data_IF_042700385015
#
_entry.id   IF_042700385015
#
_cell.length_a   1.000
_cell.length_b   1.000
_cell.length_c   1.000
_cell.angle_alpha   90.00
_cell.angle_beta   90.00
_cell.angle_gamma   90.00
#
_symmetry.space_group_name_H-M   'P 1'
#
loop_
_entity.id
_entity.type
_entity.pdbx_description
1 polymer ?
#
# COMPACT_ATOMS: atom_id res chain seq x y z
N UNK A 1 14.78 -40.80 -18.20
CA UNK A 1 13.89 -42.13 -17.29
C UNK A 1 12.37 -41.74 -18.01
N UNK A 2 11.91 -41.97 -19.35
CA UNK A 2 10.65 -41.62 -20.05
C UNK A 2 9.39 -42.18 -18.95
N UNK A 3 8.98 -41.16 -18.50
CA UNK A 3 7.58 -41.50 -17.15
C UNK A 3 6.63 -41.72 -18.17
N UNK A 4 6.35 -43.14 -18.65
CA UNK A 4 5.04 -44.00 -19.27
C UNK A 4 3.71 -44.26 -18.60
N UNK A 5 3.70 -43.37 -17.23
CA UNK A 5 2.20 -43.25 -16.54
C UNK A 5 1.90 -41.93 -17.32
N UNK A 6 0.54 -41.67 -17.50
CA UNK A 6 -0.10 -40.15 -17.57
C UNK A 6 -0.38 -39.39 -16.49
N UNK A 7 -0.37 -40.50 -15.71
CA UNK A 7 -0.79 -39.38 -13.73
C UNK A 7 0.01 -38.99 -13.20
N UNK A 8 1.25 -39.69 -13.37
CA UNK A 8 2.85 -39.07 -12.84
C UNK A 8 3.01 -37.75 -13.96
N UNK A 9 2.57 -37.70 -14.89
CA UNK A 9 3.23 -36.76 -15.84
C UNK A 9 2.06 -35.84 -15.88
N UNK A 10 0.58 -35.82 -15.18
CA UNK A 10 0.36 -34.92 -14.79
C UNK A 10 0.08 -34.10 -13.92
N UNK A 11 1.00 -35.31 -12.68
CA UNK A 11 1.29 -34.69 -11.07
C UNK A 11 2.46 -33.65 -11.20
N UNK A 12 3.45 -34.43 -12.18
CA UNK A 12 4.92 -32.93 -12.62
C UNK A 12 4.93 -32.14 -13.38
N UNK A 13 3.53 -32.20 -14.53
CA UNK A 13 2.88 -30.33 -14.79
C UNK A 13 2.30 -29.81 -13.79
N UNK A 14 1.59 -30.36 -12.92
CA UNK A 14 0.78 -29.90 -11.85
C UNK A 14 1.49 -29.25 -11.10
N UNK A 15 2.24 -29.61 -10.53
CA UNK A 15 4.03 -29.14 -9.26
C UNK A 15 4.52 -27.96 -10.51
N UNK A 16 4.49 -28.19 -11.48
CA UNK A 16 5.75 -26.93 -12.02
C UNK A 16 4.79 -25.82 -12.20
N UNK A 17 3.72 -26.32 -13.29
CA UNK A 17 3.02 -25.08 -12.96
C UNK A 17 2.23 -24.08 -11.84
N UNK A 18 2.28 -24.64 -10.36
CA UNK A 18 1.78 -24.67 -8.83
C UNK A 18 3.14 -23.48 -9.05
N UNK A 19 4.30 -23.65 -8.72
CA UNK A 19 5.33 -23.23 -9.18
C UNK A 19 5.72 -21.81 -9.37
N UNK A 20 5.45 -22.00 -10.80
CA UNK A 20 6.03 -21.10 -12.09
C UNK A 20 4.57 -20.12 -11.84
N UNK A 21 3.43 -20.39 -11.37
CA UNK A 21 2.24 -19.65 -11.13
C UNK A 21 2.60 -18.97 -9.72
N UNK A 22 3.32 -19.48 -8.92
CA UNK A 22 3.08 -18.86 -7.17
C UNK A 22 3.83 -17.56 -7.16
N UNK A 23 2.48 -16.51 -7.11
CA UNK A 23 3.08 -15.45 -6.95
C UNK A 23 4.64 -14.48 -5.99
N UNK A 24 4.91 -14.14 -6.73
CA UNK A 24 6.40 -13.58 -5.91
C UNK A 24 5.66 -12.87 -4.57
N UNK A 25 5.69 -12.73 -3.87
CA UNK A 25 5.65 -11.95 -2.78
C UNK A 25 6.33 -11.07 -2.94
N UNK A 26 5.89 -9.45 -3.80
CA UNK A 26 6.84 -8.99 -3.80
C UNK A 26 6.57 -7.59 -3.29
N UNK A 27 6.86 -7.42 -2.07
CA UNK A 27 6.45 -6.80 -0.94
C UNK A 27 7.20 -5.51 -1.51
N UNK A 28 6.10 -4.54 -1.95
CA UNK A 28 6.10 -3.41 -2.23
C UNK A 28 6.67 -2.12 -1.08
N UNK A 29 7.80 -1.91 -0.04
CA UNK A 29 7.99 -0.78 0.53
C UNK A 29 7.07 0.48 0.61
N UNK A 30 6.26 0.62 1.60
CA UNK A 30 4.83 1.73 1.23
C UNK A 30 5.74 2.94 1.59
N UNK A 31 5.50 3.73 0.71
CA UNK A 31 6.09 4.94 0.40
C UNK A 31 6.61 5.84 0.90
N UNK A 32 5.30 5.95 2.30
CA UNK A 32 6.08 7.08 3.42
C UNK A 32 6.08 6.64 4.45
N UNK A 33 6.38 5.23 5.03
CA UNK A 33 6.28 4.52 6.46
C UNK A 33 7.56 4.03 6.25
N UNK A 34 8.08 3.59 5.10
CA UNK A 34 9.58 2.55 4.98
C UNK A 34 10.89 3.89 4.46
N UNK A 35 10.22 4.91 4.42
CA UNK A 35 10.77 5.88 4.32
C UNK A 35 11.77 6.43 5.10
N UNK A 36 12.98 7.01 4.82
CA UNK A 36 13.71 7.65 6.30
C UNK A 36 12.88 8.65 6.38
N UNK A 37 13.22 9.42 7.69
CA UNK A 37 11.98 10.46 8.14
C UNK A 37 13.05 11.76 7.44
N UNK A 38 12.46 12.62 6.66
CA UNK A 38 12.63 14.07 6.48
C UNK A 38 13.04 14.93 7.62
N UNK A 39 14.54 15.08 7.45
CA UNK A 39 15.41 16.24 7.83
C UNK A 39 14.29 17.26 7.64
N UNK A 40 13.83 18.33 8.26
CA UNK A 40 13.28 20.01 8.19
C UNK A 40 14.09 20.85 8.46
N UNK A 41 14.51 21.23 7.63
CA UNK A 41 15.38 22.99 8.34
C UNK A 41 14.91 23.78 9.21
N UNK A 42 13.65 23.93 9.31
CA UNK A 42 12.42 24.19 10.77
C UNK A 42 12.33 22.93 11.60
N UNK A 43 12.29 22.34 11.84
CA UNK A 43 12.15 21.27 13.05
C UNK A 43 12.22 21.78 14.42
N UNK A 44 13.02 23.37 14.37
CA UNK A 44 12.90 23.78 15.82
C UNK A 44 12.24 25.08 15.63
N UNK A 45 11.45 25.78 14.58
CA UNK A 45 10.46 26.94 14.28
C UNK A 45 8.98 26.13 15.37
N UNK A 46 8.03 26.77 16.10
CA UNK A 46 7.13 26.67 16.81
C UNK A 46 5.99 26.63 15.80
N UNK A 47 5.28 25.80 15.70
CA UNK A 47 4.16 25.85 14.63
C UNK A 47 3.69 26.66 15.03
N UNK A 48 2.46 28.19 14.40
CA UNK A 48 1.79 28.62 14.86
C UNK A 48 0.63 28.25 15.71
N UNK A 49 -0.28 28.57 17.00
CA UNK A 49 -1.44 27.80 16.92
C UNK A 49 -2.55 28.29 16.25
N UNK A 50 -3.39 27.55 15.70
CA UNK A 50 -4.14 27.59 14.92
C UNK A 50 -5.74 28.04 16.06
N UNK A 51 -6.29 29.05 15.05
CA UNK A 51 -7.43 29.65 16.34
C UNK A 51 -9.03 28.61 15.61
N UNK A 52 -9.98 29.15 16.22
CA UNK A 52 -11.22 28.16 16.18
C UNK A 52 -11.93 28.75 14.57
N UNK A 53 -11.59 30.09 15.16
CA UNK A 53 -11.64 30.87 13.54
C UNK A 53 -11.16 30.63 12.12
N UNK A 54 -10.25 30.14 12.26
CA UNK A 54 -9.63 29.88 10.92
C UNK A 54 -9.53 28.07 10.69
N UNK A 55 -10.39 27.43 11.70
CA UNK A 55 -10.73 26.22 11.71
C UNK A 55 -12.29 26.28 10.91
N UNK A 56 -13.42 27.11 11.74
CA UNK A 56 -14.54 27.08 10.91
C UNK A 56 -14.55 27.84 9.35
N UNK A 57 -13.40 28.60 9.23
CA UNK A 57 -13.13 29.04 7.67
C UNK A 57 -13.07 28.32 6.73
N UNK A 58 -12.06 27.15 7.36
CA UNK A 58 -11.32 26.33 6.58
C UNK A 58 -11.77 25.06 6.13
N UNK A 59 -12.74 25.00 7.23
CA UNK A 59 -14.29 23.61 6.87
C UNK A 59 -14.87 23.89 6.08
N UNK A 60 -14.98 23.29 4.43
CA UNK A 60 -15.94 23.63 3.85
C UNK A 60 -17.48 23.40 4.91
N UNK A 61 -17.99 24.29 4.89
CA UNK A 61 -19.47 24.01 5.42
C UNK A 61 -20.06 23.18 4.49
N UNK A 62 -20.44 22.16 4.76
CA UNK A 62 -21.38 21.36 3.73
C UNK A 62 -22.44 21.70 4.36
N UNK A 63 -23.24 22.39 3.38
CA UNK A 63 -24.93 23.34 2.97
C UNK A 63 -25.40 21.99 3.36
N UNK A 64 -26.11 21.93 3.95
CA UNK A 64 -27.11 20.79 3.37
C UNK A 64 -28.11 21.54 3.14
N UNK A 65 -28.46 21.20 1.80
CA UNK A 65 -29.19 21.54 0.86
C UNK A 65 -30.37 21.54 1.96
N UNK A 66 -31.88 22.10 1.87
CA UNK A 66 -32.63 22.06 2.77
C UNK A 66 -33.75 21.55 1.41
N UNK A 67 -33.95 19.98 1.99
CA UNK A 67 -34.66 19.41 1.01
C UNK A 67 -35.98 19.19 1.75
#
# INVERSE_FOLDING_TARGET
>A
QIVKESDLMCNVAADYYQDFFKASNIVRPHPYTDLPPIEYDNNNEVIPEVTLDELINTVPAKKKKNL
#
